data_IF_416154871681
#
_entry.id   IF_416154871681
#
_cell.length_a   1.000
_cell.length_b   1.000
_cell.length_c   1.000
_cell.angle_alpha   90.00
_cell.angle_beta   90.00
_cell.angle_gamma   90.00
#
_symmetry.space_group_name_H-M   'P 1'
#
loop_
_entity.id
_entity.type
_entity.pdbx_description
1 polymer ?
#
# COMPACT_ATOMS: atom_id res chain seq x y z
N UNK A 1 -9.31 -7.18 -16.47
CA UNK A 1 -8.91 -5.76 -15.99
C UNK A 1 -8.08 -6.30 -14.38
N UNK A 2 -7.06 -6.18 -14.55
CA UNK A 2 -6.41 -6.15 -12.65
C UNK A 2 -6.21 -5.28 -11.94
N UNK A 3 -7.61 -5.52 -11.38
CA UNK A 3 -7.99 -4.46 -10.60
C UNK A 3 -7.28 -4.18 -9.22
N UNK A 4 -6.00 -3.09 -8.83
CA UNK A 4 -5.20 -3.21 -8.13
C UNK A 4 -5.52 -2.81 -7.09
N UNK A 5 -6.62 -1.95 -6.84
CA UNK A 5 -7.03 -1.81 -5.30
C UNK A 5 -7.60 -2.96 -4.83
N UNK A 6 -8.12 -4.29 -5.58
CA UNK A 6 -8.93 -5.37 -5.22
C UNK A 6 -7.64 -6.32 -4.61
N UNK A 7 -6.55 -6.06 -5.41
CA UNK A 7 -5.35 -7.00 -5.02
C UNK A 7 -4.67 -6.64 -4.42
N UNK A 8 -4.34 -4.84 -3.62
CA UNK A 8 -3.54 -4.22 -2.86
C UNK A 8 -4.49 -4.63 -1.41
N UNK A 9 -5.63 -4.48 -1.64
CA UNK A 9 -7.07 -4.47 -0.37
C UNK A 9 -6.55 -5.40 0.12
N UNK A 10 -6.76 -6.82 -0.25
CA UNK A 10 -6.36 -8.18 -0.03
C UNK A 10 -5.12 -8.39 0.71
N UNK A 11 -4.07 -7.88 -0.15
CA UNK A 11 -2.91 -8.23 0.64
C UNK A 11 -2.67 -7.50 1.67
N UNK A 12 -2.84 -6.36 2.39
CA UNK A 12 -3.42 -5.62 3.47
C UNK A 12 -4.06 -5.98 4.36
N UNK A 13 -5.21 -6.37 4.19
CA UNK A 13 -6.69 -7.25 4.94
C UNK A 13 -6.07 -8.51 5.53
N UNK A 14 -4.99 -9.20 4.70
CA UNK A 14 -4.40 -10.47 5.25
C UNK A 14 -3.17 -9.87 6.47
N UNK A 15 -3.37 -9.17 7.14
CA UNK A 15 -2.17 -8.14 7.86
C UNK A 15 -0.97 -7.94 7.28
N UNK A 16 -0.43 -8.09 5.98
CA UNK A 16 0.62 -8.02 4.82
C UNK A 16 0.91 -6.62 5.16
N UNK A 17 2.04 -6.35 5.08
CA UNK A 17 2.31 -4.57 4.61
C UNK A 17 2.97 -3.83 3.20
N UNK A 18 3.12 -3.43 2.68
CA UNK A 18 3.28 -3.10 1.16
C UNK A 18 4.24 -1.68 0.94
N UNK A 19 5.08 -1.58 0.00
CA UNK A 19 5.93 -0.66 -0.71
C UNK A 19 5.60 -0.50 -1.81
N UNK A 20 5.73 0.62 -2.39
CA UNK A 20 5.67 0.64 -3.85
C UNK A 20 6.56 0.23 -4.77
N UNK A 21 7.89 -1.15 -4.52
CA UNK A 21 8.76 -1.14 -5.03
C UNK A 21 8.14 -2.88 -4.83
N UNK A 22 7.45 -3.82 -4.04
CA UNK A 22 6.51 -4.44 -3.81
C UNK A 22 5.61 -4.61 -4.27
N UNK A 23 5.19 -3.78 -4.33
CA UNK A 23 3.78 -3.46 -5.14
C UNK A 23 3.93 -3.99 -6.60
N UNK A 24 5.00 -3.00 -7.57
CA UNK A 24 5.17 -2.91 -8.54
C UNK A 24 6.10 -4.74 -9.42
N UNK A 25 6.43 -5.35 -8.02
CA UNK A 25 6.71 -6.51 -8.25
C UNK A 25 5.68 -7.64 -8.31
N UNK A 26 5.06 -7.24 -7.39
CA UNK A 26 3.81 -8.34 -7.03
C UNK A 26 2.49 -8.15 -7.89
N UNK A 27 2.17 -7.03 -8.35
CA UNK A 27 1.18 -6.67 -8.87
C UNK A 27 1.11 -5.60 -9.73
N UNK A 28 2.24 -5.35 -10.42
CA UNK A 28 2.67 -4.51 -12.03
C UNK A 28 1.76 -3.63 -11.58
N UNK A 29 1.83 -2.65 -9.87
CA UNK A 29 0.97 -1.55 -9.64
C UNK A 29 1.95 -0.48 -9.03
N UNK A 30 2.45 0.34 -10.49
CA UNK A 30 3.15 1.65 -10.04
C UNK A 30 2.66 2.86 -9.68
N UNK A 31 1.39 2.93 -9.25
CA UNK A 31 0.70 4.32 -8.70
C UNK A 31 0.14 3.81 -6.91
N UNK A 32 0.96 3.22 -6.48
CA UNK A 32 0.57 2.29 -5.60
C UNK A 32 -0.08 3.32 -4.33
N UNK A 33 0.51 4.80 -4.23
CA UNK A 33 0.11 6.09 -3.33
C UNK A 33 -1.15 5.95 -3.73
N UNK A 34 -1.89 6.24 -5.26
CA UNK A 34 -3.11 6.61 -6.07
C UNK A 34 -4.37 5.54 -5.34
N UNK A 35 -3.82 4.37 -5.16
CA UNK A 35 -4.61 3.00 -4.76
C UNK A 35 -4.86 3.43 -3.32
N UNK A 36 -4.39 3.73 -2.54
CA UNK A 36 -3.97 3.54 -0.78
C UNK A 36 -4.88 5.16 -0.92
N UNK A 37 -4.76 5.98 -1.61
CA UNK A 37 -5.75 7.28 -1.73
C UNK A 37 -7.15 6.49 -1.90
N UNK A 38 -7.85 6.06 -2.93
CA UNK A 38 -8.60 5.83 -2.97
C UNK A 38 -9.09 4.61 -2.19
N UNK A 39 -8.48 3.80 -1.38
CA UNK A 39 -8.93 2.94 -0.50
C UNK A 39 -8.82 3.98 0.31
N UNK A 40 -8.39 4.72 1.45
CA UNK A 40 -8.47 5.47 2.46
C UNK A 40 -10.21 6.41 2.52
N UNK A 41 -10.43 6.63 0.88
CA UNK A 41 -11.54 7.43 0.37
C UNK A 41 -12.81 6.56 0.29
N UNK A 42 -12.42 5.36 0.61
CA UNK A 42 -13.56 4.21 0.68
C UNK A 42 -13.62 3.82 2.09
N UNK A 43 -12.93 4.50 3.14
CA UNK A 43 -13.16 3.80 4.91
C UNK A 43 -12.18 3.28 5.36
N UNK A 44 -10.78 2.53 4.02
CA UNK A 44 -9.93 1.89 4.95
C UNK A 44 -9.10 3.16 5.76
N UNK A 45 -8.52 2.59 7.11
CA UNK A 45 -7.95 2.96 7.60
C UNK A 45 -6.49 2.44 7.41
N UNK A 46 -5.68 3.09 6.38
CA UNK A 46 -4.13 2.65 6.33
C UNK A 46 -3.30 3.55 6.53
N UNK A 47 -2.30 3.30 7.58
CA UNK A 47 -1.16 3.98 7.78
C UNK A 47 -0.22 3.65 7.06
N UNK A 48 0.82 4.89 7.25
CA UNK A 48 2.05 5.10 6.44
C UNK A 48 3.29 4.98 6.84
N UNK A 49 4.29 4.17 7.52
CA UNK A 49 5.51 4.00 7.65
C UNK A 49 6.51 4.51 6.81
N UNK A 50 7.54 5.58 7.43
CA UNK A 50 8.60 6.12 6.28
C UNK A 50 9.77 5.23 6.77
N UNK A 51 10.11 4.22 5.77
CA UNK A 51 11.26 3.74 5.81
C UNK A 51 12.90 3.89 5.31
N UNK A 52 13.67 4.11 5.83
CA UNK A 52 14.92 4.59 5.59
C UNK A 52 14.90 3.46 4.18
N UNK A 53 15.54 4.02 3.36
CA UNK A 53 15.87 3.23 1.84
C UNK A 53 17.41 2.55 2.34
N UNK A 54 17.21 1.49 2.41
CA UNK A 54 18.99 1.04 2.57
C UNK A 54 19.85 1.13 1.24
N UNK A 55 19.37 1.92 0.18
CA UNK A 55 20.28 1.92 -1.54
C UNK A 55 20.24 3.19 -1.76
N UNK A 56 19.41 4.12 -1.17
CA UNK A 56 19.69 5.71 -1.06
C UNK A 56 19.50 6.64 0.29
N UNK A 57 20.07 7.61 -0.11
CA UNK A 57 19.42 8.21 1.13
C UNK A 57 18.29 8.99 1.08
N UNK A 58 17.14 8.85 0.88
CA UNK A 58 15.70 8.78 0.68
C UNK A 58 14.91 7.98 1.80
N UNK A 59 14.19 8.23 2.18
CA UNK A 59 13.06 7.41 2.97
C UNK A 59 11.99 6.87 1.85
N UNK A 60 11.20 5.83 1.63
CA UNK A 60 10.21 5.22 1.12
C UNK A 60 8.95 4.97 1.89
N UNK A 61 7.93 5.10 1.69
CA UNK A 61 6.46 4.37 2.27
C UNK A 61 5.97 3.36 2.02
N UNK A 62 5.57 2.51 3.40
CA UNK A 62 4.70 1.25 3.84
C UNK A 62 4.00 1.32 4.38
N UNK A 63 3.16 1.06 3.78
CA UNK A 63 1.34 0.58 3.97
C UNK A 63 1.22 -0.52 4.61
N UNK A 64 0.61 -0.07 5.73
CA UNK A 64 -0.46 -1.12 6.75
C UNK A 64 -1.45 -0.67 6.63
N UNK A 65 -2.82 -2.06 7.27
CA UNK A 65 -4.03 -1.77 7.08
C UNK A 65 -4.22 -2.16 8.54
N UNK A 66 -4.89 -0.82 9.22
CA UNK A 66 -5.00 -1.24 10.93
C UNK A 66 -6.70 -1.26 11.30
N UNK A 67 -7.55 -0.82 10.25
CA UNK A 67 -9.04 -1.50 10.02
C UNK A 67 -9.54 -0.77 9.28
N UNK A 68 -11.03 -1.76 9.08
CA UNK A 68 -12.25 -0.62 8.98
C UNK A 68 -12.91 -0.26 9.15
N UNK A 69 -13.46 1.56 8.74
CA UNK A 69 -14.20 2.32 9.60
C UNK A 69 -15.41 1.78 9.29
N UNK A 70 -16.39 1.18 10.38
CA UNK A 70 -17.57 1.30 9.98
C UNK A 70 -18.48 2.03 9.92
#
# INVERSE_FOLDING_TARGET
MHNHQIKVLNHLDNGNTLTQAEAIKLFKCYRLSAVINRLRSGGYDIKTHYEKNTLSNGNHARYELRGKQS
#
